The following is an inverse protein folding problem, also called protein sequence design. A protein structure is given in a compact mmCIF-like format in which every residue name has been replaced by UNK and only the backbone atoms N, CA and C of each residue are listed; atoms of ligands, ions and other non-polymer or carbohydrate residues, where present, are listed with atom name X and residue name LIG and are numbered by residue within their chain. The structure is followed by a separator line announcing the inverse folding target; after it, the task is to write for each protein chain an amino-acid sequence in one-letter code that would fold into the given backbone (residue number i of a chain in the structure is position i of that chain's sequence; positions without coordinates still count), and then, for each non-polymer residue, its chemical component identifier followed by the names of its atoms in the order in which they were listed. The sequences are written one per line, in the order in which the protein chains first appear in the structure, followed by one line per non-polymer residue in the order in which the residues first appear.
data_IF_403419939325
#
_entry.id   IF_403419939325
#
_cell.length_a   1.000
_cell.length_b   1.000
_cell.length_c   1.000
_cell.angle_alpha   90.00
_cell.angle_beta   90.00
_cell.angle_gamma   90.00
#
_symmetry.space_group_name_H-M   'P 1'
#
loop_
_entity.id
_entity.type
_entity.pdbx_description
1 polymer ?
#
# COMPACT_ATOMS: atom_id res chain seq x y z
N UNK A 1 6.46 9.38 11.80
CA UNK A 1 5.89 8.85 13.20
C UNK A 1 5.83 7.49 13.18
N UNK A 2 6.42 7.03 14.11
CA UNK A 2 6.05 5.62 14.59
C UNK A 2 5.07 5.34 15.43
N UNK A 3 4.54 4.02 15.22
CA UNK A 3 3.25 4.02 16.47
C UNK A 3 3.28 2.48 16.98
N UNK A 4 4.41 1.96 16.65
CA UNK A 4 4.66 0.10 17.39
C UNK A 4 6.03 0.39 17.93
N UNK A 5 6.39 -0.55 18.80
CA UNK A 5 7.82 -0.91 19.11
C UNK A 5 7.83 -2.29 19.27
N UNK A 6 9.26 -3.04 19.67
CA UNK A 6 9.60 -4.51 20.22
C UNK A 6 8.35 -4.73 20.97
N UNK A 7 7.98 -6.41 20.39
CA UNK A 7 6.84 -6.81 21.08
C UNK A 7 5.55 -6.67 21.61
N UNK A 8 5.45 -5.36 20.70
CA UNK A 8 4.12 -4.79 20.47
C UNK A 8 2.76 -5.71 19.79
N UNK A 9 1.91 -6.35 20.18
CA UNK A 9 1.08 -6.83 19.72
C UNK A 9 0.31 -6.20 18.13
N UNK A 10 0.12 -6.25 17.30
CA UNK A 10 -0.41 -5.44 16.58
C UNK A 10 -1.78 -6.68 15.45
N UNK A 11 -2.56 -5.57 15.14
CA UNK A 11 -4.14 -6.05 14.12
C UNK A 11 -3.65 -5.85 13.02
N UNK A 12 -4.58 -6.54 11.91
CA UNK A 12 -4.76 -6.32 10.61
C UNK A 12 -4.81 -5.15 9.95
N UNK A 13 -4.15 -4.41 9.10
CA UNK A 13 -4.18 -2.77 8.74
C UNK A 13 -4.15 -1.74 10.32
N UNK A 14 -3.70 -2.19 11.52
CA UNK A 14 -3.09 -0.99 12.47
C UNK A 14 -2.25 -0.50 11.64
N UNK A 15 -2.15 1.07 12.27
CA UNK A 15 -0.68 1.79 11.42
C UNK A 15 0.28 0.84 12.75
N UNK A 16 1.61 1.18 11.62
CA UNK A 16 3.09 0.87 12.34
C UNK A 16 3.79 2.14 12.01
N UNK A 17 3.88 2.72 11.34
CA UNK A 17 4.52 4.33 10.77
C UNK A 17 4.08 5.02 10.19
N UNK A 18 4.65 5.96 9.78
CA UNK A 18 3.74 7.18 8.88
C UNK A 18 5.04 7.97 8.43
N UNK A 19 5.16 8.00 7.04
CA UNK A 19 6.45 8.69 6.54
C UNK A 19 5.96 10.07 6.51
N UNK A 20 6.86 10.74 5.89
CA UNK A 20 6.66 12.36 5.63
C UNK A 20 6.11 12.81 4.84
N UNK A 21 5.16 13.14 4.72
CA UNK A 21 3.85 13.00 3.43
C UNK A 21 3.75 14.19 2.79
N UNK A 22 4.08 15.53 3.96
CA UNK A 22 4.24 16.86 3.57
C UNK A 22 4.06 17.10 1.55
N UNK A 23 4.96 16.45 0.55
CA UNK A 23 5.24 16.59 -0.46
C UNK A 23 3.92 16.29 -1.12
N UNK A 24 3.51 14.71 -0.84
CA UNK A 24 2.57 13.97 -1.07
C UNK A 24 0.96 14.45 -1.03
N UNK A 25 0.99 15.36 0.26
CA UNK A 25 0.14 15.59 0.98
C UNK A 25 -0.79 16.92 -0.12
N UNK A 26 0.42 17.83 -0.72
CA UNK A 26 0.43 19.08 -1.32
C UNK A 26 -0.39 18.63 -2.76
N UNK A 27 0.60 17.25 -2.98
CA UNK A 27 0.27 16.96 -4.59
C UNK A 27 -1.11 16.54 -4.64
N UNK A 28 -1.51 15.84 -3.34
CA UNK A 28 -3.17 15.55 -3.37
C UNK A 28 -3.95 16.75 -3.10
N UNK A 29 -3.99 17.37 -2.14
CA UNK A 29 -4.67 18.76 -2.59
C UNK A 29 -5.00 19.18 -4.23
N UNK A 30 -3.61 19.72 -5.01
CA UNK A 30 -3.52 20.29 -5.73
C UNK A 30 -4.26 19.33 -6.61
N UNK A 31 -4.28 18.10 -7.11
CA UNK A 31 -5.35 17.17 -7.95
C UNK A 31 -6.81 16.77 -7.39
N UNK A 32 -6.98 17.37 -6.09
CA UNK A 32 -8.32 17.27 -5.39
C UNK A 32 -8.97 19.24 -5.75
N UNK A 33 -8.08 19.80 -6.09
CA UNK A 33 -8.59 21.59 -6.20
C UNK A 33 -8.72 21.18 -7.67
N UNK A 34 -8.30 20.26 -8.93
CA UNK A 34 -8.12 20.06 -10.38
C UNK A 34 -10.03 19.76 -10.50
N UNK A 35 -9.78 18.60 -9.63
CA UNK A 35 -11.58 17.60 -9.80
C UNK A 35 -12.51 18.87 -9.04
N UNK A 36 -12.30 20.56 -8.08
CA UNK A 36 -13.30 20.86 -8.03
C UNK A 36 -13.52 21.74 -9.42
N UNK A 37 -12.28 21.77 -10.28
CA UNK A 37 -12.48 23.00 -11.20
C UNK A 37 -13.16 22.32 -12.61
N UNK A 38 -12.37 21.06 -13.08
CA UNK A 38 -13.03 20.47 -13.86
C UNK A 38 -14.53 20.22 -13.33
N UNK A 39 -15.15 19.96 -12.31
CA UNK A 39 -16.79 19.34 -11.97
C UNK A 39 -17.68 21.21 -12.14
N UNK A 40 -17.30 22.21 -11.89
CA UNK A 40 -17.52 23.56 -11.94
C UNK A 40 -17.49 23.62 -13.57
N UNK A 41 -16.72 23.12 -14.60
CA UNK A 41 -16.64 23.31 -16.10
C UNK A 41 -17.63 22.84 -16.29
N UNK A 42 -17.74 21.07 -15.71
CA UNK A 42 -18.79 20.26 -16.51
C UNK A 42 -20.68 21.03 -16.20
N UNK A 43 -20.61 21.65 -14.76
CA UNK A 43 -22.09 22.19 -14.39
C UNK A 43 -22.29 23.53 -15.23
N UNK A 44 -21.12 23.86 -16.14
CA UNK A 44 -21.77 25.36 -16.74
C UNK A 44 -21.94 24.43 -18.31
N UNK A 45 -21.02 23.61 -18.72
CA UNK A 45 -21.97 23.45 -19.57
C UNK A 45 -22.79 22.73 -19.97
N UNK A 46 -23.26 20.88 -18.75
CA UNK A 46 -24.43 21.26 -18.72
C UNK A 46 -25.49 22.30 -18.52
N UNK A 47 -25.30 23.22 -18.14
CA UNK A 47 -26.34 24.73 -18.14
C UNK A 47 -26.43 24.88 -19.35
N UNK A 48 -25.49 25.14 -20.05
CA UNK A 48 -25.30 26.09 -21.63
C UNK A 48 -26.31 24.72 -22.98
N UNK A 49 -25.45 23.28 -22.23
CA UNK A 49 -26.42 22.26 -23.38
C UNK A 49 -27.61 22.29 -22.99
N UNK A 50 -28.32 22.32 -21.93
CA UNK A 50 -29.53 22.33 -21.79
C UNK A 50 -30.28 23.81 -22.13
N UNK A 51 -29.93 24.68 -21.60
CA UNK A 51 -30.15 26.07 -22.73
C UNK A 51 -30.28 25.73 -23.90
N UNK A 52 -29.12 25.54 -24.27
CA UNK A 52 -29.68 24.78 -26.25
C UNK A 52 -30.28 24.15 -26.76
N UNK A 53 -30.66 23.18 -25.92
CA UNK A 53 -31.80 22.02 -26.22
C UNK A 53 -33.16 23.09 -26.04
N UNK A 54 -33.32 23.35 -25.38
CA UNK A 54 -34.51 24.45 -25.29
C UNK A 54 -34.58 25.24 -26.33
N UNK A 55 -33.78 25.76 -26.67
CA UNK A 55 -33.83 27.30 -27.57
C UNK A 55 -33.94 26.18 -29.38
N UNK A 56 -33.36 24.72 -28.98
CA UNK A 56 -33.19 24.30 -30.42
C UNK A 56 -34.28 23.82 -30.81
N UNK A 57 -35.15 23.69 -29.49
CA UNK A 57 -36.52 22.72 -29.23
C UNK A 57 -37.94 23.83 -29.89
N UNK A 58 -37.71 25.72 -29.64
CA UNK A 58 -38.25 26.68 -30.46
C UNK A 58 -37.73 27.34 -31.41
N UNK A 59 -36.77 26.37 -32.09
CA UNK A 59 -35.94 27.18 -33.22
C UNK A 59 -35.52 28.08 -33.69
N UNK A 60 -34.95 28.61 -32.34
CA UNK A 60 -34.28 30.09 -32.32
C UNK A 60 -32.90 29.65 -32.25
N UNK A 61 -32.17 28.77 -32.59
CA UNK A 61 -30.54 28.25 -32.19
C UNK A 61 -30.67 26.97 -33.90
N UNK A 62 -29.59 27.12 -34.74
CA UNK A 62 -29.47 26.38 -35.19
C UNK A 62 -28.90 24.68 -34.73
N UNK A 63 -28.86 24.06 -35.41
CA UNK A 63 -28.47 21.95 -35.04
C UNK A 63 -27.21 22.21 -34.69
N UNK A 64 -26.30 22.85 -35.76
CA UNK A 64 -24.81 23.06 -35.81
C UNK A 64 -24.15 23.12 -33.93
N UNK A 65 -25.17 25.04 -33.65
CA UNK A 65 -24.80 25.41 -32.56
C UNK A 65 -24.99 24.37 -31.18
N UNK A 66 -26.39 23.59 -31.29
CA UNK A 66 -27.18 22.78 -30.08
C UNK A 66 -25.78 21.65 -29.97
N UNK A 67 -25.39 20.91 -31.77
CA UNK A 67 -24.75 19.86 -31.49
C UNK A 67 -23.15 20.47 -31.11
N UNK A 68 -22.74 21.14 -31.28
CA UNK A 68 -21.31 22.22 -30.52
C UNK A 68 -21.63 22.00 -28.94
N UNK A 69 -22.84 22.52 -28.75
CA UNK A 69 -22.70 21.92 -26.97
C UNK A 69 -23.05 20.68 -26.37
N UNK A 70 -23.52 19.90 -27.30
CA UNK A 70 -23.37 18.78 -26.84
C UNK A 70 -22.08 18.01 -26.71
N UNK A 71 -21.48 18.60 -27.88
CA UNK A 71 -19.53 18.64 -27.70
C UNK A 71 -18.97 18.76 -26.41
N UNK A 72 -19.34 20.45 -26.39
CA UNK A 72 -18.89 20.53 -24.96
C UNK A 72 -19.08 19.96 -23.64
N UNK A 73 -20.75 19.43 -23.55
CA UNK A 73 -20.91 18.73 -22.50
C UNK A 73 -19.89 17.75 -22.32
N UNK A 74 -19.42 16.71 -23.49
CA UNK A 74 -18.76 15.15 -23.56
C UNK A 74 -17.61 15.78 -23.55
N UNK A 75 -16.53 16.89 -24.04
CA UNK A 75 -15.35 17.23 -23.08
C UNK A 75 -15.52 17.48 -21.83
N UNK A 76 -16.34 18.32 -21.14
CA UNK A 76 -16.00 18.39 -19.71
C UNK A 76 -16.29 17.42 -18.70
N UNK A 77 -17.42 16.44 -19.03
CA UNK A 77 -16.99 14.92 -18.69
C UNK A 77 -16.25 14.14 -19.01
N UNK A 78 -15.18 14.05 -20.34
CA UNK A 78 -14.24 13.45 -20.32
C UNK A 78 -12.84 14.69 -19.00
N UNK A 79 -12.85 15.33 -19.04
CA UNK A 79 -11.71 16.30 -18.23
C UNK A 79 -12.35 15.84 -17.08
N UNK A 80 -13.89 16.02 -16.56
CA UNK A 80 -13.88 15.80 -15.13
C UNK A 80 -13.38 14.39 -14.39
N UNK A 81 -13.37 13.05 -15.65
CA UNK A 81 -13.11 12.23 -15.35
C UNK A 81 -11.44 11.64 -15.51
N UNK A 82 -10.71 12.39 -16.08
CA UNK A 82 -9.60 12.23 -16.07
C UNK A 82 -8.84 13.32 -14.50
N UNK A 83 -9.54 13.82 -14.36
CA UNK A 83 -9.03 14.93 -13.01
C UNK A 83 -9.35 13.97 -11.77
N UNK A 84 -10.18 13.61 -11.91
CA UNK A 84 -10.83 12.03 -10.72
C UNK A 84 -9.57 11.40 -10.99
N UNK A 85 -9.53 10.66 -11.75
CA UNK A 85 -8.51 9.34 -11.80
C UNK A 85 -7.35 10.16 -11.23
N UNK A 86 -6.58 11.35 -11.93
CA UNK A 86 -5.28 11.16 -11.31
C UNK A 86 -5.46 12.00 -9.42
N UNK A 87 -6.79 12.34 -9.35
CA UNK A 87 -6.75 12.46 -7.64
C UNK A 87 -6.56 11.13 -6.84
N UNK A 88 -7.29 9.92 -7.46
CA UNK A 88 -7.34 8.73 -6.56
C UNK A 88 -6.25 8.27 -6.91
N UNK A 89 -4.87 8.03 -8.03
CA UNK A 89 -3.80 7.88 -8.00
C UNK A 89 -3.17 8.60 -7.12
N UNK A 90 -3.18 10.31 -7.07
CA UNK A 90 -2.48 10.70 -5.63
C UNK A 90 -2.99 10.82 -4.20
N UNK A 91 -4.21 10.27 -4.27
CA UNK A 91 -4.80 9.77 -2.38
C UNK A 91 -4.13 8.70 -2.22
N UNK A 92 -4.25 7.38 -3.42
CA UNK A 92 -3.69 6.29 -2.93
C UNK A 92 -2.18 6.55 -2.57
N UNK A 93 -1.14 7.43 -3.24
CA UNK A 93 -0.09 7.57 -3.17
C UNK A 93 0.05 8.15 -1.74
N UNK A 94 -0.59 9.22 -1.25
CA UNK A 94 -1.10 9.44 0.35
C UNK A 94 -1.34 8.54 1.28
N UNK A 95 -1.63 7.37 1.24
CA UNK A 95 -2.43 6.25 1.68
C UNK A 95 -0.99 5.70 2.17
N UNK A 96 -0.16 4.84 0.59
CA UNK A 96 1.08 4.45 1.19
C UNK A 96 2.05 5.35 1.66
N UNK A 97 1.80 6.33 2.41
CA UNK A 97 2.88 6.90 3.62
C UNK A 97 2.83 6.37 4.67
N UNK A 98 1.14 5.68 4.92
CA UNK A 98 0.74 5.06 6.39
C UNK A 98 1.01 3.67 6.06
N UNK A 99 2.49 2.94 6.84
CA UNK A 99 2.41 1.71 6.58
C UNK A 99 1.98 0.82 7.94
N UNK A 100 0.71 -0.23 7.15
CA UNK A 100 -0.12 -1.06 8.21
C UNK A 100 0.43 -1.95 8.02
N UNK A 101 -0.06 -3.14 9.29
CA UNK A 101 0.46 -4.81 8.99
C UNK A 101 -0.64 -5.11 8.53
N UNK A 102 -0.30 -5.65 7.25
CA UNK A 102 -1.07 -6.55 6.30
C UNK A 102 -1.10 -7.98 7.48
N UNK A 103 -0.88 -8.12 8.53
CA UNK A 103 -1.32 -9.56 9.19
C UNK A 103 -1.29 -9.15 10.63
N UNK A 104 -2.29 -9.96 11.61
CA UNK A 104 -2.14 -10.17 13.14
C UNK A 104 -0.58 -10.45 13.37
N UNK A 105 -0.51 -10.12 14.37
CA UNK A 105 1.18 -10.45 14.86
C UNK A 105 1.63 -9.80 16.11
N UNK A 106 3.11 -9.90 16.27
CA UNK A 106 3.82 -9.34 17.37
C UNK A 106 4.91 -9.17 16.11
N UNK A 107 5.34 -7.34 16.76
CA UNK A 107 6.71 -7.05 16.15
C UNK A 107 7.84 -7.44 16.80
N UNK A 108 8.40 -8.20 15.41
CA UNK A 108 9.93 -8.84 16.40
C UNK A 108 10.81 -8.19 16.48
N UNK A 109 11.19 -7.58 15.08
CA UNK A 109 12.01 -6.13 14.67
C UNK A 109 11.79 -5.28 13.96
N UNK A 110 12.17 -3.83 14.18
CA UNK A 110 12.34 -2.65 14.07
C UNK A 110 13.57 -2.21 12.96
N UNK A 111 13.91 -2.08 12.03
CA UNK A 111 14.96 -2.09 11.52
C UNK A 111 15.13 -0.28 11.06
N UNK A 112 13.88 0.56 11.43
CA UNK A 112 14.02 1.78 11.46
C UNK A 112 13.78 2.49 12.38
N UNK A 113 14.49 3.65 12.33
CA UNK A 113 14.49 4.68 13.62
C UNK A 113 13.58 5.91 13.48
N UNK A 114 13.01 6.93 13.97
CA UNK A 114 12.36 7.98 14.42
C UNK A 114 13.61 9.05 13.29
N UNK A 115 13.29 9.98 12.78
CA UNK A 115 14.12 10.79 11.71
C UNK A 115 14.83 10.18 11.06
N UNK A 116 15.22 8.95 10.55
CA UNK A 116 15.71 8.22 9.51
C UNK A 116 14.99 8.26 7.88
N UNK A 117 15.90 8.50 7.39
CA UNK A 117 15.59 8.72 5.76
C UNK A 117 15.74 7.53 4.98
N UNK A 118 14.56 6.85 4.69
CA UNK A 118 13.79 5.45 4.13
C UNK A 118 14.51 6.17 2.08
N UNK A 119 15.79 5.49 1.84
CA UNK A 119 15.66 5.80 0.38
C UNK A 119 14.66 4.55 -0.40
N UNK A 120 14.00 4.71 -1.60
CA UNK A 120 13.72 3.69 -2.47
C UNK A 120 14.59 3.45 -3.73
N UNK A 121 15.73 2.39 -2.90
CA UNK A 121 16.48 2.29 -3.56
C UNK A 121 15.94 1.09 -4.49
N UNK A 122 17.37 0.26 -5.29
CA UNK A 122 16.84 -0.54 -6.26
C UNK A 122 16.23 -2.42 -4.99
N UNK A 123 16.71 -1.90 -3.89
CA UNK A 123 16.56 -2.73 -2.85
C UNK A 123 15.48 -2.37 -1.78
N UNK A 124 14.22 -3.32 -1.80
CA UNK A 124 13.19 -2.85 -0.80
C UNK A 124 13.55 -2.67 0.47
N UNK A 125 14.21 -1.70 1.67
CA UNK A 125 14.43 -2.49 2.79
C UNK A 125 13.51 -2.63 3.63
N UNK A 126 13.92 -3.47 4.64
CA UNK A 126 12.47 -4.19 5.64
C UNK A 126 12.81 -2.76 6.89
N UNK A 127 11.28 -2.44 7.43
CA UNK A 127 11.24 -1.56 7.74
C UNK A 127 10.72 -2.20 9.34
N UNK A 128 9.64 -3.12 9.32
CA UNK A 128 9.27 -3.57 10.29
C UNK A 128 9.17 -5.14 10.26
N UNK A 129 9.49 -5.98 11.19
CA UNK A 129 8.99 -7.88 10.35
C UNK A 129 8.22 -8.09 12.22
N UNK A 130 7.35 -8.76 11.40
CA UNK A 130 6.05 -9.19 12.60
C UNK A 130 6.09 -10.47 12.26
N UNK A 131 5.98 -11.71 13.45
CA UNK A 131 5.57 -13.15 13.45
C UNK A 131 4.22 -12.94 13.64
N UNK A 132 3.51 -13.76 12.81
CA UNK A 132 1.99 -14.02 13.24
C UNK A 132 1.59 -14.85 14.16
N UNK A 133 2.49 -15.86 14.15
CA UNK A 133 2.78 -16.98 15.61
C UNK A 133 3.96 -16.94 15.74
N UNK A 134 4.35 -16.89 17.45
CA UNK A 134 5.30 -17.66 17.65
C UNK A 134 5.89 -18.93 18.57
N UNK A 135 4.87 -19.74 18.57
CA UNK A 135 4.72 -20.72 18.81
C UNK A 135 5.78 -21.98 17.94
N UNK A 136 5.03 -21.62 16.62
CA UNK A 136 6.00 -22.02 15.37
C UNK A 136 7.20 -21.48 14.92
N UNK A 137 8.22 -21.87 15.28
CA UNK A 137 9.54 -21.81 15.07
C UNK A 137 10.53 -22.28 14.14
N UNK A 138 11.54 -21.86 13.36
CA UNK A 138 12.38 -22.64 12.01
C UNK A 138 13.85 -22.46 12.90
N UNK A 139 14.28 -23.09 13.04
CA UNK A 139 15.61 -23.32 13.14
C UNK A 139 16.27 -23.55 11.88
N UNK A 140 17.28 -22.72 11.74
CA UNK A 140 18.30 -22.93 10.39
C UNK A 140 19.65 -23.10 10.91
N UNK A 141 20.54 -24.16 10.35
CA UNK A 141 21.67 -24.73 11.57
C UNK A 141 22.37 -25.24 9.91
N UNK A 142 23.64 -24.68 9.86
CA UNK A 142 25.08 -25.49 9.09
C UNK A 142 25.42 -26.26 9.63
N UNK A 143 25.71 -27.54 8.56
CA UNK A 143 26.12 -28.75 8.91
C UNK A 143 27.08 -29.00 8.01
N UNK A 144 28.53 -29.57 8.19
CA UNK A 144 29.55 -29.71 7.67
C UNK A 144 29.02 -31.27 6.38
N UNK A 145 29.91 -30.97 5.15
CA UNK A 145 29.11 -31.59 3.97
C UNK A 145 29.00 -33.01 4.38
N UNK A 146 30.35 -33.62 5.50
CA UNK A 146 30.55 -35.02 5.86
C UNK A 146 29.20 -35.48 6.64
N UNK A 147 28.64 -34.60 7.35
CA UNK A 147 27.62 -35.13 8.02
C UNK A 147 26.14 -34.96 7.50
N UNK A 148 25.74 -34.51 6.26
CA UNK A 148 24.64 -33.98 5.83
C UNK A 148 24.36 -35.79 5.07
N UNK A 149 24.76 -36.58 4.98
CA UNK A 149 24.54 -37.99 4.84
C UNK A 149 23.55 -38.51 5.18
N UNK A 150 23.85 -38.28 6.35
CA UNK A 150 22.82 -39.14 7.69
C UNK A 150 21.78 -38.53 7.90
N UNK A 151 21.60 -36.88 7.63
CA UNK A 151 20.27 -36.28 7.89
C UNK A 151 19.35 -36.46 7.23
N UNK A 152 18.17 -36.57 7.15
CA UNK A 152 16.70 -37.11 6.40
C UNK A 152 15.87 -36.25 6.55
N UNK A 153 15.01 -35.48 6.07
CA UNK A 153 13.81 -35.33 5.72
C UNK A 153 13.09 -35.74 6.88
N UNK A 154 11.82 -34.99 7.63
CA UNK A 154 11.16 -35.64 9.07
C UNK A 154 11.95 -36.45 9.71
N UNK A 155 12.98 -36.46 10.14
CA UNK A 155 14.03 -36.97 10.56
C UNK A 155 13.71 -35.88 12.19
N UNK A 156 13.41 -36.51 12.99
CA UNK A 156 13.35 -36.03 14.82
C UNK A 156 14.83 -35.35 15.57
N UNK A 157 14.99 -34.30 15.37
CA UNK A 157 15.91 -33.45 16.23
C UNK A 157 15.76 -33.46 17.47
N UNK A 158 16.73 -33.62 18.26
CA UNK A 158 16.76 -32.65 19.49
C UNK A 158 17.87 -31.67 20.30
N UNK A 159 17.66 -30.72 20.44
CA UNK A 159 18.64 -29.21 20.46
C UNK A 159 17.97 -29.10 22.28
N UNK A 160 19.19 -28.19 22.47
CA UNK A 160 18.74 -27.13 23.62
C UNK A 160 19.14 -25.97 23.25
N UNK A 161 18.22 -25.15 24.08
CA UNK A 161 18.88 -23.51 23.79
C UNK A 161 19.11 -22.73 25.16
N UNK A 162 19.85 -22.02 24.64
CA UNK A 162 20.83 -20.91 25.77
C UNK A 162 19.97 -20.59 26.80
N UNK A 163 18.56 -20.15 26.77
CA UNK A 163 17.63 -19.43 27.52
C UNK A 163 17.17 -20.51 28.23
N UNK A 164 16.66 -21.80 27.72
CA UNK A 164 16.52 -22.79 29.05
C UNK A 164 17.22 -23.72 28.61
N UNK A 165 18.31 -23.76 29.47
CA UNK A 165 19.62 -24.87 29.56
C UNK A 165 19.45 -26.24 29.70
N UNK A 166 18.29 -26.00 30.98
CA UNK A 166 17.40 -27.80 31.86
C UNK A 166 16.39 -28.24 30.52
N UNK A 167 15.69 -27.55 29.44
CA UNK A 167 14.76 -27.82 28.68
C UNK A 167 15.03 -28.25 27.05
N UNK A 168 15.37 -29.74 26.64
CA UNK A 168 15.36 -30.84 25.82
C UNK A 168 13.95 -29.96 24.60
N UNK A 169 14.22 -29.53 23.66
CA UNK A 169 12.76 -29.23 22.37
C UNK A 169 13.30 -30.26 21.44
N UNK A 170 12.07 -30.90 21.35
CA UNK A 170 12.12 -31.57 19.83
C UNK A 170 11.61 -30.80 18.83
N UNK A 171 12.47 -31.39 17.31
CA UNK A 171 11.96 -30.87 15.95
C UNK A 171 11.88 -31.99 15.04
N UNK A 172 11.37 -31.49 13.88
CA UNK A 172 11.03 -32.46 12.68
C UNK A 172 12.43 -31.60 11.96
N UNK A 173 13.38 -32.34 10.86
CA UNK A 173 13.64 -31.82 10.09
C UNK A 173 12.61 -31.37 8.67
N UNK A 174 12.46 -29.99 8.19
CA UNK A 174 11.70 -29.65 7.11
C UNK A 174 12.50 -29.12 5.74
N UNK A 175 14.25 -29.29 6.14
CA UNK A 175 14.37 -29.21 4.55
C UNK A 175 15.89 -29.34 4.79
N UNK A 176 16.33 -29.73 3.53
CA UNK A 176 17.94 -29.98 3.51
C UNK A 176 18.07 -29.36 2.45
N UNK A 177 19.32 -27.87 2.73
CA UNK A 177 19.64 -27.21 1.62
C UNK A 177 21.01 -26.79 1.64
N UNK A 178 21.51 -27.64 0.65
CA UNK A 178 22.48 -27.60 -0.04
C UNK A 178 23.43 -26.25 -1.00
N UNK A 179 24.10 -26.09 -0.34
CA UNK A 179 24.68 -24.44 -0.91
C UNK A 179 26.26 -24.53 -1.30
#
# INVERSE_FOLDING_TARGET
KLYVDFNDKVKKGQPLLELDDALVSATERQSAANVVNAQATLELAQANEARMKALFAQEYVSRQEYDQSIQALKSARAQLALAKAQNERDRANLNFTIIRSPVDGVVIDRVVDLGQTVAASFQTPTLIKIAQDLSEMRIDTSFAEADIGNIKEGQKARFTVDAFPSRSFVGDVQQIRLN
#
